data_IF_306972505310
#
_entry.id   IF_306972505310
#
_cell.length_a   1.000
_cell.length_b   1.000
_cell.length_c   1.000
_cell.angle_alpha   90.00
_cell.angle_beta   90.00
_cell.angle_gamma   90.00
#
_symmetry.space_group_name_H-M   'P 1'
#
loop_
_entity.id
_entity.type
_entity.pdbx_description
1 polymer ?
#
# COMPACT_ATOMS: atom_id res chain seq x y z
N UNK A 1 5.95 -8.72 15.17
CA UNK A 1 4.65 -9.26 15.63
C UNK A 1 3.79 -7.96 14.69
N UNK A 2 3.89 -6.89 15.04
CA UNK A 2 3.33 -5.47 14.06
C UNK A 2 2.64 -5.84 12.41
N UNK A 3 3.60 -6.65 11.93
CA UNK A 3 3.08 -7.06 10.75
C UNK A 3 1.95 -8.20 10.37
N UNK A 4 1.88 -9.31 11.76
CA UNK A 4 1.14 -10.30 11.73
C UNK A 4 -0.43 -9.29 11.88
N UNK A 5 -0.11 -8.61 12.94
CA UNK A 5 -1.76 -8.46 13.15
C UNK A 5 -2.19 -7.17 12.24
N UNK A 6 -1.86 -6.37 11.94
CA UNK A 6 -1.75 -5.86 10.36
C UNK A 6 -2.59 -6.59 9.18
N UNK A 7 -1.66 -7.61 8.90
CA UNK A 7 -2.36 -8.76 8.12
C UNK A 7 -3.80 -9.65 8.71
N UNK A 8 -3.72 -9.58 10.20
CA UNK A 8 -4.76 -10.16 10.33
C UNK A 8 -6.45 -8.92 9.96
N UNK A 9 -5.79 -8.07 10.64
CA UNK A 9 -6.94 -6.64 10.14
C UNK A 9 -7.15 -6.40 8.90
N UNK A 10 -6.27 -6.65 7.96
CA UNK A 10 -6.39 -6.83 6.51
C UNK A 10 -7.04 -7.75 5.72
N UNK A 11 -7.10 -9.08 6.77
CA UNK A 11 -8.02 -9.95 6.09
C UNK A 11 -9.85 -10.02 6.58
N UNK A 12 -9.81 -9.67 7.63
CA UNK A 12 -11.05 -9.16 8.71
C UNK A 12 -11.11 -7.98 7.49
N UNK A 13 -10.57 -6.87 7.10
CA UNK A 13 -11.42 -5.54 6.17
C UNK A 13 -11.99 -6.35 4.87
N UNK A 14 -10.96 -7.32 4.05
CA UNK A 14 -11.31 -7.97 3.18
C UNK A 14 -12.46 -8.42 2.96
N UNK A 15 -12.45 -9.49 4.00
CA UNK A 15 -14.06 -9.66 4.04
C UNK A 15 -15.27 -9.37 4.36
N UNK A 16 -14.92 -8.24 4.76
CA UNK A 16 -16.27 -7.16 5.01
C UNK A 16 -16.50 -6.39 3.65
N UNK A 17 -15.11 -5.87 2.90
CA UNK A 17 -14.92 -4.90 2.33
C UNK A 17 -15.89 -5.82 0.49
N UNK A 18 -15.27 -6.94 0.43
CA UNK A 18 -15.14 -8.05 -1.24
C UNK A 18 -16.37 -8.80 -0.73
N UNK A 19 -16.42 -9.61 0.47
CA UNK A 19 -17.66 -11.03 0.35
C UNK A 19 -16.49 -12.28 0.21
N UNK A 20 -15.17 -12.13 0.06
CA UNK A 20 -14.25 -13.14 -0.23
C UNK A 20 -13.90 -13.81 0.93
N UNK A 21 -14.56 -15.01 1.58
CA UNK A 21 -14.36 -16.34 2.43
C UNK A 21 -12.73 -15.78 3.23
N UNK A 22 -12.93 -15.27 4.20
CA UNK A 22 -11.55 -15.27 4.88
C UNK A 22 -10.61 -16.41 5.00
N UNK A 23 -10.86 -18.11 4.40
CA UNK A 23 -10.29 -19.17 4.21
C UNK A 23 -9.52 -18.90 2.63
N UNK A 24 -10.20 -17.98 1.49
CA UNK A 24 -10.31 -18.26 0.24
C UNK A 24 -9.08 -17.06 0.02
N UNK A 25 -8.99 -15.98 1.15
CA UNK A 25 -8.06 -14.80 1.06
C UNK A 25 -6.71 -14.93 1.54
N UNK A 26 -7.02 -15.71 2.53
CA UNK A 26 -5.73 -16.34 3.50
C UNK A 26 -4.24 -16.82 2.57
N UNK A 27 -4.64 -17.11 1.40
CA UNK A 27 -3.03 -17.81 0.91
C UNK A 27 -2.37 -16.41 -0.20
N UNK A 28 -3.54 -15.72 -0.29
CA UNK A 28 -2.96 -14.30 -0.83
C UNK A 28 -2.74 -13.24 0.17
N UNK A 29 -2.85 -13.09 1.40
CA UNK A 29 -2.26 -12.41 2.64
C UNK A 29 -0.88 -13.39 2.66
N UNK A 30 -0.75 -14.53 2.92
CA UNK A 30 0.14 -14.86 3.31
C UNK A 30 1.52 -14.70 2.34
N UNK A 31 1.38 -14.87 1.17
CA UNK A 31 2.11 -14.28 0.06
C UNK A 31 2.58 -12.69 0.61
N UNK A 32 1.52 -11.59 0.35
CA UNK A 32 1.37 -9.97 1.11
C UNK A 32 2.51 -10.23 1.93
N UNK A 33 2.31 -11.03 3.08
CA UNK A 33 3.12 -11.37 4.64
C UNK A 33 4.13 -11.29 4.25
N UNK A 34 4.81 -12.19 3.36
CA UNK A 34 5.93 -13.15 3.12
C UNK A 34 6.94 -11.74 2.18
N UNK A 35 6.37 -11.41 1.30
CA UNK A 35 7.27 -10.25 0.54
C UNK A 35 7.37 -9.09 1.28
N UNK A 36 6.72 -8.73 2.55
CA UNK A 36 6.78 -7.63 3.62
C UNK A 36 8.21 -7.92 4.59
N UNK A 37 7.97 -9.68 4.93
CA UNK A 37 9.35 -9.70 5.80
C UNK A 37 10.44 -9.67 4.88
N UNK A 38 10.42 -10.12 3.34
CA UNK A 38 11.70 -10.37 2.77
C UNK A 38 12.13 -9.15 2.45
N UNK A 39 11.06 -8.09 2.07
CA UNK A 39 11.53 -6.98 2.08
C UNK A 39 12.23 -6.16 3.01
N UNK A 40 11.75 -6.51 4.64
CA UNK A 40 12.12 -5.43 5.63
C UNK A 40 13.19 -6.15 5.94
N UNK A 41 14.05 -7.21 6.03
CA UNK A 41 15.13 -8.08 6.04
C UNK A 41 16.07 -7.78 4.98
N UNK A 42 15.78 -7.50 3.69
CA UNK A 42 16.59 -6.38 2.56
C UNK A 42 17.26 -5.22 3.13
N UNK A 43 15.86 -5.01 3.53
CA UNK A 43 16.35 -3.46 4.36
C UNK A 43 16.88 -3.14 5.20
N UNK A 44 16.88 -4.44 6.52
CA UNK A 44 17.61 -4.55 7.51
C UNK A 44 19.42 -4.53 7.17
N UNK A 45 19.68 -5.09 5.96
CA UNK A 45 21.25 -5.76 5.65
C UNK A 45 21.65 -4.63 5.17
N UNK A 46 20.72 -3.77 3.55
CA UNK A 46 21.20 -2.84 2.80
C UNK A 46 20.80 -1.53 3.24
N UNK A 47 22.01 -0.99 3.88
CA UNK A 47 21.41 0.92 4.26
C UNK A 47 22.01 1.70 3.17
N UNK A 48 21.44 1.21 2.21
CA UNK A 48 20.79 2.60 1.32
C UNK A 48 19.94 3.05 1.86
N UNK A 49 19.79 4.78 1.63
CA UNK A 49 18.61 5.37 2.39
C UNK A 49 16.98 5.64 1.78
N UNK A 50 17.49 4.20 0.93
CA UNK A 50 15.71 3.88 0.30
C UNK A 50 15.09 3.36 1.23
N UNK A 51 13.63 3.63 1.57
CA UNK A 51 12.62 3.65 2.57
C UNK A 51 12.74 2.15 2.65
N UNK A 52 12.05 1.10 3.51
CA UNK A 52 12.04 -0.35 3.36
C UNK A 52 10.49 -0.42 2.35
N UNK A 53 9.19 0.33 2.34
CA UNK A 53 8.65 0.02 1.62
C UNK A 53 8.60 0.02 -0.02
N UNK A 54 10.22 0.52 -0.53
CA UNK A 54 10.47 0.00 -1.78
C UNK A 54 11.15 -0.79 -1.91
N UNK A 55 12.12 -1.93 -1.07
CA UNK A 55 12.90 -3.00 -1.01
C UNK A 55 11.48 -4.32 -1.40
N UNK A 56 10.41 -4.12 -0.04
CA UNK A 56 8.86 -4.41 -0.32
C UNK A 56 8.30 -4.51 -1.71
N UNK A 57 8.27 -3.63 -2.24
CA UNK A 57 7.92 -3.78 -3.46
C UNK A 57 8.94 -4.39 -4.98
N UNK A 58 10.14 -3.52 -4.82
CA UNK A 58 10.73 -4.57 -5.82
C UNK A 58 10.83 -5.99 -5.27
N UNK A 59 10.49 -6.79 -4.10
CA UNK A 59 10.25 -7.85 -4.05
C UNK A 59 8.86 -8.58 -4.48
N UNK A 60 7.73 -7.98 -4.47
CA UNK A 60 6.28 -8.31 -4.35
C UNK A 60 6.48 -8.21 -5.93
N UNK A 61 7.04 -7.21 -7.10
CA UNK A 61 7.34 -7.28 -8.32
C UNK A 61 8.02 -8.53 -8.55
N UNK A 62 9.00 -8.84 -8.01
CA UNK A 62 10.04 -10.37 -8.80
C UNK A 62 9.00 -11.60 -8.69
N UNK A 63 8.35 -11.36 -7.81
CA UNK A 63 7.09 -12.53 -7.16
C UNK A 63 5.63 -12.63 -8.67
N UNK A 64 5.71 -11.56 -8.72
CA UNK A 64 4.79 -11.01 -9.91
C UNK A 64 5.02 -11.53 -11.27
N UNK A 65 6.79 -11.35 -11.53
CA UNK A 65 7.13 -11.11 -12.77
C UNK A 65 6.44 -12.78 -13.52
N UNK A 66 6.40 -13.28 -14.89
CA UNK A 66 5.81 -14.42 -15.32
C UNK A 66 7.16 -15.67 -15.25
N UNK A 67 8.64 -15.31 -15.09
CA UNK A 67 9.54 -15.89 -15.17
C UNK A 67 9.80 -16.62 -14.30
N UNK A 68 8.99 -16.35 -13.23
CA UNK A 68 9.31 -16.79 -11.59
C UNK A 68 7.78 -17.98 -11.65
N UNK A 69 8.23 -19.32 -11.10
CA UNK A 69 7.96 -20.43 -11.22
C UNK A 69 6.57 -20.56 -10.84
N UNK A 70 5.98 -19.87 -9.47
CA UNK A 70 4.96 -19.60 -9.38
C UNK A 70 4.22 -18.49 -9.41
N UNK A 71 4.31 -17.62 -10.23
CA UNK A 71 4.09 -16.69 -10.33
C UNK A 71 2.55 -16.51 -10.73
N UNK A 72 1.76 -17.07 -11.83
CA UNK A 72 0.82 -17.69 -11.79
C UNK A 72 -0.52 -17.79 -10.66
N UNK A 73 0.38 -18.65 -9.66
CA UNK A 73 -0.69 -18.79 -8.79
C UNK A 73 -0.21 -17.80 -7.54
N UNK A 74 0.78 -17.28 -7.62
CA UNK A 74 0.76 -15.76 -6.74
C UNK A 74 -0.04 -15.20 -7.08
N UNK A 75 0.19 -15.07 -8.49
CA UNK A 75 -1.33 -13.47 -8.77
C UNK A 75 -2.67 -13.81 -8.93
N UNK A 76 -2.88 -15.55 -8.96
CA UNK A 76 -4.94 -15.91 -8.42
C UNK A 76 -4.64 -15.78 -7.42
N UNK A 77 -3.80 -16.04 -6.78
CA UNK A 77 -3.91 -15.75 -4.88
C UNK A 77 -4.22 -14.60 -4.61
N UNK A 78 -3.13 -13.62 -4.84
CA UNK A 78 -3.39 -12.47 -5.07
C UNK A 78 -4.31 -11.38 -5.39
N UNK A 79 -5.14 -11.74 -6.28
CA UNK A 79 -6.38 -11.00 -6.72
C UNK A 79 -7.39 -11.07 -6.33
N UNK A 80 -7.48 -12.03 -5.01
CA UNK A 80 -8.62 -12.36 -3.95
C UNK A 80 -8.39 -11.54 -3.39
N UNK A 81 -7.11 -10.12 -3.05
CA UNK A 81 -7.15 -9.36 -2.10
C UNK A 81 -7.95 -7.93 -2.39
N UNK A 82 -8.68 -7.50 -2.19
CA UNK A 82 -9.07 -5.96 -2.44
C UNK A 82 -8.01 -5.00 -2.55
N UNK A 83 -7.55 -4.38 -3.23
CA UNK A 83 -6.59 -3.00 -2.99
C UNK A 83 -6.80 -1.88 -1.87
N UNK A 84 -8.19 -1.36 -2.40
CA UNK A 84 -9.01 -0.93 -1.30
C UNK A 84 -9.27 -0.87 0.21
N UNK A 85 -9.85 -2.72 0.35
CA UNK A 85 -9.37 -2.87 1.51
C UNK A 85 -8.26 -3.02 2.61
N UNK A 86 -7.22 -3.06 1.96
CA UNK A 86 -5.88 -3.12 2.27
C UNK A 86 -5.62 -1.51 2.74
N UNK A 87 -6.00 -0.75 2.17
CA UNK A 87 -6.16 0.97 2.59
C UNK A 87 -6.60 1.28 3.59
N UNK A 88 -8.42 0.79 3.84
CA UNK A 88 -8.93 0.75 4.95
C UNK A 88 -8.03 1.20 6.48
N UNK A 89 -7.43 0.28 7.02
CA UNK A 89 -7.55 0.25 8.31
C UNK A 89 -5.85 0.96 8.15
N UNK A 90 -5.37 1.45 6.66
CA UNK A 90 -3.74 2.55 7.01
C UNK A 90 -4.77 3.88 7.08
N UNK A 91 -5.66 4.36 6.41
CA UNK A 91 -6.98 5.57 6.74
C UNK A 91 -7.36 5.30 7.88
N UNK A 92 -7.49 4.52 8.49
CA UNK A 92 -8.83 4.68 9.71
C UNK A 92 -7.17 5.15 10.69
N UNK A 93 -6.43 4.33 10.80
CA UNK A 93 -4.79 4.54 11.89
C UNK A 93 -4.25 5.97 11.51
N UNK A 94 -4.30 6.62 10.25
CA UNK A 94 -3.99 8.01 9.62
C UNK A 94 -5.05 8.92 10.60
N UNK A 95 -6.33 8.77 10.45
CA UNK A 95 -7.52 9.34 11.42
C UNK A 95 -7.45 9.73 12.70
N UNK A 96 -6.80 8.54 13.67
CA UNK A 96 -6.97 8.03 14.26
C UNK A 96 -5.72 8.89 15.38
N UNK A 97 -4.74 9.12 14.36
CA UNK A 97 -2.91 9.77 14.35
C UNK A 97 -3.30 10.88 14.66
N UNK A 98 -3.99 11.87 14.49
CA UNK A 98 -4.46 13.41 13.91
C UNK A 98 -4.34 13.48 15.16
N UNK A 99 -3.24 14.14 15.74
CA UNK A 99 -3.66 15.31 17.08
C UNK A 99 -3.99 16.39 16.69
N UNK A 100 -3.96 17.07 18.42
CA UNK A 100 -4.43 18.32 18.73
C UNK A 100 -3.32 19.54 17.75
N UNK A 101 -2.50 19.45 17.71
CA UNK A 101 -1.39 20.12 16.66
C UNK A 101 -1.95 20.49 15.17
N UNK A 102 -2.59 18.97 14.54
CA UNK A 102 -2.76 18.83 13.10
C UNK A 102 -4.00 19.58 13.12
N UNK A 103 -5.02 19.60 14.11
CA UNK A 103 -6.38 19.82 13.37
C UNK A 103 -6.12 21.80 14.11
N UNK A 104 -5.00 22.29 14.88
CA UNK A 104 -5.18 23.64 15.10
C UNK A 104 -4.49 24.40 13.50
N UNK A 105 -3.65 23.17 13.19
CA UNK A 105 -2.94 23.91 11.86
C UNK A 105 -4.40 24.07 10.78
N UNK A 106 -5.08 22.84 10.39
CA UNK A 106 -5.98 22.81 9.87
C UNK A 106 -7.05 23.82 10.13
N UNK A 107 -7.32 24.38 11.47
CA UNK A 107 -8.04 25.84 11.66
C UNK A 107 -7.72 26.88 11.13
N UNK A 108 -6.20 26.84 11.38
CA UNK A 108 -5.69 28.76 11.24
C UNK A 108 -5.14 28.56 9.86
N UNK A 109 -4.67 27.93 9.17
CA UNK A 109 -4.01 27.41 7.73
C UNK A 109 -5.37 26.70 6.56
N UNK A 110 -6.36 25.69 6.75
CA UNK A 110 -6.81 24.74 6.07
C UNK A 110 -7.23 25.59 4.72
N UNK A 111 -7.77 26.64 4.17
CA UNK A 111 -7.73 26.95 3.20
C UNK A 111 -6.50 27.25 2.01
N UNK A 112 -5.17 27.11 3.23
CA UNK A 112 -3.59 27.17 2.57
C UNK A 112 -4.00 26.06 1.63
N UNK A 113 -3.84 25.13 3.11
CA UNK A 113 -3.67 23.51 2.56
C UNK A 113 -4.35 22.98 1.60
N UNK A 114 -5.76 23.10 1.49
CA UNK A 114 -6.51 22.66 0.21
C UNK A 114 -6.01 23.37 -1.13
N UNK A 115 -6.11 24.67 -1.01
CA UNK A 115 -5.12 25.15 -2.49
C UNK A 115 -3.78 24.50 -2.71
N UNK A 116 -2.84 24.09 -2.11
CA UNK A 116 -1.55 23.50 -1.96
C UNK A 116 -1.93 21.96 -2.24
N UNK A 117 -3.05 21.39 -2.03
CA UNK A 117 -3.36 19.75 -1.99
C UNK A 117 -3.57 20.15 -3.33
N UNK A 118 -4.79 20.43 -3.91
CA UNK A 118 -5.11 20.86 -5.32
C UNK A 118 -4.44 20.85 -6.34
N UNK A 119 -3.48 21.79 -6.10
CA UNK A 119 -2.13 22.25 -6.97
C UNK A 119 -1.24 20.70 -7.14
N UNK A 120 -0.88 20.27 -6.07
CA UNK A 120 -0.30 19.03 -5.57
C UNK A 120 -0.66 17.97 -6.73
N UNK A 121 -2.00 17.94 -6.75
CA UNK A 121 -2.48 16.46 -7.18
C UNK A 121 -2.92 17.12 -9.01
N UNK A 122 -2.99 18.32 -8.96
CA UNK A 122 -3.07 18.45 -10.49
C UNK A 122 -2.03 18.80 -10.84
N UNK A 123 -0.83 19.18 -10.75
CA UNK A 123 0.93 18.44 -10.60
C UNK A 123 1.15 17.92 -11.06
N UNK A 124 0.70 16.99 -10.00
CA UNK A 124 1.57 15.07 -10.69
C UNK A 124 0.56 14.82 -11.60
N UNK A 125 -0.92 14.60 -11.64
CA UNK A 125 -1.55 14.19 -12.65
C UNK A 125 -1.11 14.43 -14.21
N UNK A 126 -1.10 15.96 -14.03
CA UNK A 126 -0.66 16.53 -15.70
C UNK A 126 0.56 16.25 -16.33
N UNK A 127 1.41 16.47 -15.27
CA UNK A 127 3.06 15.87 -15.24
C UNK A 127 2.84 14.33 -15.75
N UNK A 128 2.19 13.71 -15.38
CA UNK A 128 1.95 12.00 -15.89
C UNK A 128 1.19 12.00 -17.33
N UNK A 129 0.38 13.01 -17.35
CA UNK A 129 -0.76 12.77 -18.99
C UNK A 129 0.41 13.81 -19.82
N UNK A 130 1.31 14.23 -19.35
CA UNK A 130 2.22 15.04 -20.65
C UNK A 130 3.24 13.49 -21.08
N UNK A 131 3.65 13.39 -19.69
CA UNK A 131 5.07 12.24 -19.97
C UNK A 131 4.03 11.40 -21.04
N UNK A 132 3.02 10.62 -20.08
CA UNK A 132 2.29 9.76 -21.55
C UNK A 132 2.29 9.90 -22.80
N UNK A 133 1.68 11.36 -22.99
CA UNK A 133 1.47 11.43 -24.38
C UNK A 133 2.68 11.83 -25.05
N UNK A 134 3.49 12.11 -24.52
CA UNK A 134 5.07 12.57 -25.33
C UNK A 134 5.91 11.48 -25.52
N UNK A 135 5.47 9.80 -24.83
CA UNK A 135 5.72 8.50 -25.12
C UNK A 135 5.40 8.02 -26.02
N UNK A 136 3.86 8.07 -26.23
CA UNK A 136 2.95 7.68 -27.08
C UNK A 136 3.22 8.27 -28.67
#
# INVERSE_FOLDING_TARGET
MALVMVSVVALIVNWVSTGVSFIDGLPGMAIFWLCSVLGYVIYQYVKIGVPAVAWISIVAIIFSIPQFPFSQEVIAYTSKIGLLPMITPVLAYAGLAISKMEIRLFKAAGFKIAIVALLTFVGTFVGSAIIAQALL
#
